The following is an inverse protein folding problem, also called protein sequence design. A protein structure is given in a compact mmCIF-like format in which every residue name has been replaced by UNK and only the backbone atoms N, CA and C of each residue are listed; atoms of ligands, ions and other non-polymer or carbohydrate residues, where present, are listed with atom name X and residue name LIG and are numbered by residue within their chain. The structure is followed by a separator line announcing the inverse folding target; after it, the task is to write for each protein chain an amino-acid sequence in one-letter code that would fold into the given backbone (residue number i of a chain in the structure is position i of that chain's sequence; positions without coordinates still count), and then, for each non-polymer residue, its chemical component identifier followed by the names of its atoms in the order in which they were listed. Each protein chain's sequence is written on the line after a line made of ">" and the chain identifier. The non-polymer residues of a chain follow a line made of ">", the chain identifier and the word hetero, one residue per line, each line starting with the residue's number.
data_IF_197703977920
#
_entry.id   IF_197703977920
#
_cell.length_a   1.000
_cell.length_b   1.000
_cell.length_c   1.000
_cell.angle_alpha   90.00
_cell.angle_beta   90.00
_cell.angle_gamma   90.00
#
_symmetry.space_group_name_H-M   'P 1'
#
loop_
_entity.id
_entity.type
_entity.pdbx_description
1 polymer ?
#
# COMPACT_ATOMS: atom_id res chain seq x y z
N UNK A 1 3.84 0.79 -9.18
CA UNK A 1 3.07 1.14 -7.56
C UNK A 1 1.81 0.38 -7.90
N UNK A 2 0.94 -0.38 -7.41
CA UNK A 2 -0.45 -0.56 -7.53
C UNK A 2 -1.07 -0.21 -6.36
N UNK A 3 -2.43 0.31 -5.73
CA UNK A 3 -2.93 0.56 -4.68
C UNK A 3 -3.94 -0.56 -4.53
N UNK A 4 -4.75 -1.15 -3.69
CA UNK A 4 -5.90 -1.90 -3.21
C UNK A 4 -6.24 -1.10 -2.38
N UNK A 5 -7.56 -0.44 -2.47
CA UNK A 5 -8.48 -0.12 -1.38
C UNK A 5 -9.31 -1.12 -1.33
N UNK A 6 -9.68 -1.24 0.36
CA UNK A 6 -10.85 -1.92 0.60
C UNK A 6 -10.15 -3.52 1.19
N UNK A 7 -10.28 -3.99 2.05
CA UNK A 7 -10.94 -5.48 2.56
C UNK A 7 -11.90 -5.58 3.16
N UNK A 8 -12.98 -6.27 2.82
CA UNK A 8 -14.32 -6.10 3.29
C UNK A 8 -13.90 -6.21 4.59
N UNK A 9 -14.74 -5.88 5.21
CA UNK A 9 -14.45 -5.89 7.16
C UNK A 9 -14.74 -7.57 7.58
N UNK A 10 -13.89 -7.91 7.98
CA UNK A 10 -13.87 -9.38 8.54
C UNK A 10 -13.93 -10.02 7.99
N UNK A 11 -13.38 -9.88 6.60
CA UNK A 11 -13.00 -10.89 5.43
C UNK A 11 -11.52 -11.44 5.63
N UNK A 12 -11.08 -12.59 5.64
CA UNK A 12 -10.05 -13.14 5.26
C UNK A 12 -9.41 -12.77 4.13
N UNK A 13 -7.79 -11.97 4.49
CA UNK A 13 -7.10 -11.66 3.39
C UNK A 13 -6.72 -13.39 2.69
N UNK A 14 -7.06 -12.76 0.84
CA UNK A 14 -7.13 -14.09 0.10
C UNK A 14 -5.49 -14.42 0.15
N UNK A 15 -4.92 -15.30 0.73
CA UNK A 15 -3.54 -15.41 0.77
C UNK A 15 -2.99 -16.09 -0.70
N UNK A 16 -3.72 -16.80 -1.44
CA UNK A 16 -3.26 -17.13 -3.00
C UNK A 16 -3.00 -15.99 -3.27
N UNK A 17 -3.70 -14.67 -3.36
CA UNK A 17 -3.94 -13.46 -4.28
C UNK A 17 -2.37 -13.06 -3.67
N UNK A 18 -2.68 -13.05 -2.74
CA UNK A 18 -0.97 -11.97 -1.61
C UNK A 18 0.43 -13.14 -2.17
N UNK A 19 0.28 -14.07 -2.55
CA UNK A 19 1.48 -14.74 -3.02
C UNK A 19 1.58 -15.13 -4.27
N UNK A 20 1.02 -14.61 -5.16
CA UNK A 20 0.85 -14.53 -6.52
C UNK A 20 1.33 -12.93 -7.27
N UNK A 21 0.53 -12.35 -6.56
CA UNK A 21 0.89 -10.77 -6.52
C UNK A 21 1.84 -10.13 -6.08
N UNK A 22 2.85 -11.21 -4.80
CA UNK A 22 3.91 -10.41 -4.54
C UNK A 22 5.57 -11.68 -5.04
N UNK A 23 4.36 -12.59 -5.75
CA UNK A 23 5.62 -13.65 -5.69
C UNK A 23 6.57 -12.99 -7.40
N UNK A 24 7.50 -14.06 -7.15
CA UNK A 24 8.55 -13.43 -8.96
C UNK A 24 7.80 -14.14 -10.01
N UNK A 25 7.04 -15.24 -9.74
CA UNK A 25 6.36 -16.35 -10.94
C UNK A 25 5.38 -15.25 -11.12
N UNK A 26 5.41 -15.49 -12.96
CA UNK A 26 4.42 -14.43 -13.72
C UNK A 26 2.86 -14.95 -13.31
N UNK A 27 2.02 -14.14 -13.21
CA UNK A 27 0.51 -14.23 -13.00
C UNK A 27 -0.06 -14.09 -14.55
N UNK A 28 -1.61 -14.89 -14.54
CA UNK A 28 -2.23 -14.97 -15.56
C UNK A 28 -3.13 -14.08 -15.66
N UNK A 29 -2.90 -13.08 -16.74
CA UNK A 29 -3.80 -12.06 -17.23
C UNK A 29 -4.66 -12.18 -18.05
N UNK A 30 -5.89 -12.12 -18.06
CA UNK A 30 -6.32 -11.77 -19.43
C UNK A 30 -7.26 -10.75 -19.63
N UNK A 31 -6.90 -9.86 -20.47
CA UNK A 31 -7.45 -8.87 -21.45
C UNK A 31 -9.55 -9.22 -21.41
N UNK A 32 -9.92 -8.23 -21.38
CA UNK A 32 -11.52 -8.51 -21.77
C UNK A 32 -11.42 -8.73 -23.40
N UNK A 33 -12.16 -9.74 -23.69
CA UNK A 33 -11.99 -10.26 -25.04
C UNK A 33 -10.64 -10.80 -25.70
N UNK A 34 -9.86 -10.93 -24.47
CA UNK A 34 -8.50 -10.91 -24.86
C UNK A 34 -7.44 -12.10 -24.94
N UNK A 35 -6.51 -12.86 -25.44
CA UNK A 35 -5.91 -13.73 -25.12
C UNK A 35 -5.00 -13.70 -23.71
N UNK A 36 -5.10 -14.76 -23.11
CA UNK A 36 -4.43 -14.93 -22.03
C UNK A 36 -3.23 -14.95 -22.17
N UNK A 37 -2.47 -14.09 -21.33
CA UNK A 37 -0.98 -13.75 -21.38
C UNK A 37 0.07 -13.82 -19.98
N UNK A 38 0.81 -14.47 -19.84
CA UNK A 38 1.27 -14.20 -18.38
C UNK A 38 2.29 -13.14 -18.56
N UNK A 39 2.49 -12.74 -17.43
CA UNK A 39 3.42 -11.66 -17.23
C UNK A 39 3.99 -11.66 -15.42
N UNK A 40 5.29 -11.40 -15.38
CA UNK A 40 5.62 -10.94 -14.13
C UNK A 40 5.03 -9.65 -13.86
N UNK A 41 5.03 -9.98 -12.05
CA UNK A 41 4.22 -9.00 -11.52
C UNK A 41 6.02 -7.86 -11.76
N UNK A 42 5.61 -6.20 -11.92
CA UNK A 42 6.92 -5.12 -11.91
C UNK A 42 5.94 -4.32 -10.89
N UNK A 43 5.37 -4.59 -10.23
CA UNK A 43 4.93 -3.40 -9.04
C UNK A 43 4.62 -3.61 -7.47
N UNK A 44 5.23 -3.18 -6.96
CA UNK A 44 4.67 -3.37 -5.04
C UNK A 44 3.45 -2.70 -4.84
N UNK A 45 2.56 -3.63 -4.36
CA UNK A 45 1.31 -3.49 -3.73
C UNK A 45 1.32 -2.85 -2.97
N UNK A 46 0.35 -1.96 -2.45
CA UNK A 46 0.05 -1.10 -1.39
C UNK A 46 -1.40 -1.43 -0.88
N UNK A 47 -1.93 -1.84 0.27
CA UNK A 47 -2.78 -2.29 0.98
C UNK A 47 -3.61 -1.17 1.71
N UNK A 48 -4.64 -0.24 1.45
CA UNK A 48 -5.15 0.72 2.40
C UNK A 48 -6.15 0.47 3.09
N UNK A 49 -6.18 0.23 4.09
CA UNK A 49 -7.30 -0.72 4.97
C UNK A 49 -7.85 0.11 6.60
N UNK A 50 -8.68 0.28 7.38
CA UNK A 50 -9.28 1.05 7.99
C UNK A 50 -8.68 -0.19 9.31
N UNK A 51 -9.18 -0.88 9.21
CA UNK A 51 -9.37 -2.51 9.89
C UNK A 51 -7.97 -3.52 9.55
N UNK A 52 -7.16 -4.17 10.06
CA UNK A 52 -6.06 -4.64 10.40
C UNK A 52 -6.90 -6.46 9.48
N UNK A 53 -6.30 -6.60 8.63
CA UNK A 53 -6.96 -7.90 7.56
C UNK A 53 -6.57 -9.15 8.50
N UNK A 54 -7.58 -10.22 8.78
CA UNK A 54 -6.91 -11.17 9.17
C UNK A 54 -6.40 -11.93 8.18
N UNK A 55 -5.09 -12.30 8.92
CA UNK A 55 -3.67 -13.17 8.15
C UNK A 55 -3.91 -14.73 8.65
N UNK A 56 -3.78 -15.51 8.12
CA UNK A 56 -3.65 -17.08 8.66
C UNK A 56 -1.82 -16.58 9.27
N UNK A 57 -1.66 -18.10 9.89
CA UNK A 57 -0.11 -17.84 10.93
C UNK A 57 0.90 -18.93 9.75
N UNK A 58 0.20 -18.50 8.62
CA UNK A 58 1.30 -19.30 7.29
C UNK A 58 2.60 -18.16 7.29
N UNK A 59 3.58 -18.53 7.95
CA UNK A 59 5.74 -17.75 7.45
C UNK A 59 5.85 -17.75 6.05
N UNK A 60 5.00 -17.84 5.10
CA UNK A 60 5.45 -17.23 3.84
C UNK A 60 4.66 -16.20 3.69
N UNK A 61 3.26 -16.27 4.14
CA UNK A 61 2.65 -15.12 3.96
C UNK A 61 2.93 -13.95 4.97
N UNK A 62 3.69 -13.74 5.98
CA UNK A 62 4.22 -13.12 6.88
C UNK A 62 5.26 -12.65 6.66
N UNK A 63 6.37 -13.32 5.70
CA UNK A 63 7.93 -12.88 5.36
C UNK A 63 6.84 -11.93 3.72
N UNK A 64 6.09 -11.21 3.47
CA UNK A 64 5.47 -10.88 2.37
C UNK A 64 5.07 -9.47 2.67
N UNK A 65 4.56 -9.15 4.37
CA UNK A 65 3.45 -8.54 4.52
C UNK A 65 4.41 -7.39 5.35
N UNK A 66 4.40 -6.10 5.61
CA UNK A 66 4.99 -5.29 6.31
C UNK A 66 3.59 -3.95 6.65
N UNK A 67 3.25 -4.34 7.79
CA UNK A 67 1.99 -3.43 8.28
C UNK A 67 2.57 -2.20 8.89
N UNK A 68 2.02 -1.47 8.33
CA UNK A 68 2.20 0.13 9.02
C UNK A 68 1.05 0.69 9.75
N UNK A 69 0.95 0.78 10.82
CA UNK A 69 -0.27 0.94 11.19
C UNK A 69 0.14 3.01 11.40
N UNK A 70 -1.34 3.71 11.30
CA UNK A 70 -1.36 5.27 11.41
C UNK A 70 -2.25 5.56 12.34
N UNK A 71 -1.68 5.74 13.49
CA UNK A 71 -2.42 6.14 14.89
C UNK A 71 -2.81 7.91 14.65
N UNK A 72 -2.12 8.63 13.68
CA UNK A 72 -2.59 10.03 13.76
C UNK A 72 -3.73 10.05 12.81
N UNK A 73 -4.70 11.39 13.52
CA UNK A 73 -6.11 11.88 12.68
C UNK A 73 -4.99 12.48 12.38
N UNK A 74 -5.33 13.60 11.27
CA UNK A 74 -5.35 14.69 10.67
C UNK A 74 -6.17 15.84 11.24
N UNK A 75 -7.00 15.46 12.28
CA UNK A 75 -7.79 16.48 12.67
C UNK A 75 -8.05 16.68 14.54
N UNK A 76 -6.93 15.65 15.08
CA UNK A 76 -6.81 15.25 16.58
C UNK A 76 -5.99 17.26 16.96
N UNK A 77 -6.37 17.96 17.24
CA UNK A 77 -6.33 19.60 17.83
C UNK A 77 -6.07 18.97 19.36
N UNK A 78 -4.99 18.59 19.66
CA UNK A 78 -4.76 18.08 21.31
C UNK A 78 -3.39 19.21 21.83
N UNK A 79 -3.52 19.69 22.68
CA UNK A 79 -2.39 20.72 22.94
C UNK A 79 -0.90 19.35 23.65
N UNK A 80 -0.31 19.63 23.07
CA UNK A 80 1.11 18.33 23.02
C UNK A 80 0.80 17.29 22.03
N UNK A 81 0.66 17.50 21.05
CA UNK A 81 0.19 16.23 20.14
C UNK A 81 0.73 17.13 18.88
N UNK A 82 1.41 16.65 17.87
CA UNK A 82 1.75 16.90 16.57
C UNK A 82 1.14 17.95 15.68
N UNK A 83 1.05 19.19 15.43
CA UNK A 83 -0.04 19.28 14.72
C UNK A 83 -0.11 19.12 13.19
N UNK A 84 -0.70 18.51 12.79
CA UNK A 84 -1.09 18.10 11.13
C UNK A 84 -1.09 19.94 10.59
N UNK A 85 0.04 19.96 9.81
CA UNK A 85 0.19 20.98 8.99
C UNK A 85 -1.02 21.45 7.81
N UNK A 86 -2.06 22.32 8.21
CA UNK A 86 -2.89 22.99 7.76
C UNK A 86 -2.90 22.91 5.78
N UNK A 87 -1.77 23.19 5.38
CA UNK A 87 -1.89 23.07 3.66
C UNK A 87 -1.32 22.21 3.44
N UNK A 88 -0.37 20.95 4.57
CA UNK A 88 -0.22 19.71 3.92
C UNK A 88 -0.70 19.27 2.55
N UNK A 89 -2.35 19.13 2.50
CA UNK A 89 -3.30 18.84 1.71
C UNK A 89 -2.88 19.42 0.67
N UNK A 90 -2.75 20.30 0.25
CA UNK A 90 -2.54 21.35 -0.66
C UNK A 90 -0.94 20.90 -1.13
N UNK A 91 0.11 21.02 0.05
CA UNK A 91 1.47 21.07 -0.38
C UNK A 91 1.99 19.45 -1.20
N UNK A 92 0.99 18.44 -0.81
CA UNK A 92 1.41 17.41 -1.23
C UNK A 92 1.23 17.13 -2.52
N UNK A 93 0.22 17.70 -3.47
CA UNK A 93 -0.40 18.23 -4.79
C UNK A 93 0.84 18.83 -5.28
N UNK A 94 1.20 19.47 -5.02
CA UNK A 94 2.17 20.27 -5.64
C UNK A 94 3.66 19.31 -6.43
N UNK A 95 4.36 19.97 -7.76
CA UNK A 95 5.40 19.19 -8.23
C UNK A 95 6.47 19.82 -7.07
N UNK A 96 6.88 20.55 -6.65
CA UNK A 96 7.93 20.94 -6.12
C UNK A 96 8.16 19.92 -4.82
N UNK A 97 6.86 19.78 -3.98
CA UNK A 97 6.86 19.36 -2.97
C UNK A 97 7.11 17.60 -3.11
N UNK A 98 6.29 17.25 -4.40
CA UNK A 98 6.41 15.49 -4.47
C UNK A 98 8.11 15.67 -4.89
N UNK A 99 8.64 16.30 -5.63
CA UNK A 99 10.46 16.29 -5.82
C UNK A 99 11.03 16.19 -5.17
N UNK A 100 10.64 17.07 -3.78
CA UNK A 100 11.71 16.93 -2.98
C UNK A 100 11.65 16.41 -1.89
N UNK A 101 10.75 15.13 -1.76
CA UNK A 101 10.11 13.77 -0.87
C UNK A 101 11.06 12.65 -1.92
N UNK A 102 11.64 12.81 -3.25
CA UNK A 102 11.66 11.92 -4.10
C UNK A 102 13.43 12.13 -3.64
N UNK A 103 13.99 13.48 -4.02
CA UNK A 103 15.16 13.86 -3.67
C UNK A 103 16.00 13.39 -2.14
N UNK A 104 14.91 13.58 -1.47
CA UNK A 104 15.32 12.75 0.05
C UNK A 104 15.32 11.51 0.29
N UNK A 105 14.66 10.97 -0.37
CA UNK A 105 14.49 9.44 -0.75
C UNK A 105 15.63 8.93 -1.52
N UNK A 106 16.48 9.39 -2.50
CA UNK A 106 17.60 9.27 -3.20
C UNK A 106 18.67 9.54 -2.29
N UNK A 107 18.88 10.78 -1.69
CA UNK A 107 20.42 11.05 -0.96
C UNK A 107 20.53 10.29 0.25
N UNK A 108 18.87 9.61 0.74
CA UNK A 108 19.28 8.50 2.33
C UNK A 108 19.80 9.85 2.97
N UNK A 109 18.87 9.40 3.98
CA UNK A 109 18.28 10.12 5.36
C UNK A 109 19.89 10.11 6.44
#
# INVERSE_FOLDING_TARGET
>A
MVVFSELEEGVPMNEVFVKEITGEDGTGFRELYGKEVNRPITFVPFFSTNEIPQVTRDPALWRRLTNVQWSAMAEDQKPGVYKADPELKDLVKTKEYLESWLYWFIQGA
#
